data_IF_558314192903
#
_entry.id   IF_558314192903
#
_cell.length_a   1.000
_cell.length_b   1.000
_cell.length_c   1.000
_cell.angle_alpha   90.00
_cell.angle_beta   90.00
_cell.angle_gamma   90.00
#
_symmetry.space_group_name_H-M   'P 1'
#
loop_
_entity.id
_entity.type
_entity.pdbx_description
1 polymer ?
#
# COMPACT_ATOMS: atom_id res chain seq x y z
N UNK A 1 -13.69 -40.97 12.76
CA UNK A 1 -14.17 -39.58 12.91
C UNK A 1 -13.28 -38.89 11.50
N UNK A 2 -13.92 -38.98 10.22
CA UNK A 2 -13.61 -38.91 9.05
C UNK A 2 -13.66 -37.19 9.09
N UNK A 3 -13.05 -36.84 8.44
CA UNK A 3 -12.48 -35.36 7.41
C UNK A 3 -13.47 -34.85 6.61
N UNK A 4 -14.18 -33.76 6.85
CA UNK A 4 -15.09 -33.39 5.81
C UNK A 4 -15.02 -32.61 5.02
N UNK A 5 -15.04 -33.20 3.62
CA UNK A 5 -14.30 -32.81 2.39
C UNK A 5 -14.92 -31.63 1.87
N UNK A 6 -14.33 -30.82 1.28
CA UNK A 6 -14.05 -29.60 1.03
C UNK A 6 -15.11 -29.70 -0.64
N UNK A 7 -16.38 -29.20 -0.26
CA UNK A 7 -16.90 -28.58 -1.08
C UNK A 7 -16.09 -27.25 -1.74
N UNK A 8 -15.81 -26.74 -3.14
CA UNK A 8 -15.62 -25.67 -3.42
C UNK A 8 -17.00 -25.20 -3.62
N UNK A 9 -16.73 -24.00 -2.75
CA UNK A 9 -18.45 -22.93 -3.81
C UNK A 9 -17.62 -21.53 -4.32
N UNK A 10 -18.67 -21.56 -5.31
CA UNK A 10 -18.56 -20.80 -6.74
C UNK A 10 -18.52 -19.21 -6.21
N UNK A 11 -16.74 -18.68 -6.39
CA UNK A 11 -16.14 -17.19 -6.15
C UNK A 11 -17.46 -16.29 -7.00
N UNK A 12 -18.30 -15.80 -6.55
CA UNK A 12 -18.88 -14.48 -6.81
C UNK A 12 -18.87 -13.98 -5.61
N UNK A 13 -18.36 -12.68 -5.42
CA UNK A 13 -17.74 -11.36 -4.44
C UNK A 13 -16.77 -11.79 -3.65
N UNK A 14 -15.93 -11.03 -4.07
CA UNK A 14 -14.95 -10.97 -3.64
C UNK A 14 -14.02 -10.27 -2.15
N UNK A 15 -14.85 -11.01 -0.97
CA UNK A 15 -14.53 -10.51 0.12
C UNK A 15 -13.06 -9.41 0.62
N UNK A 16 -13.38 -8.27 0.84
CA UNK A 16 -11.96 -7.87 1.32
C UNK A 16 -10.93 -7.97 2.02
N UNK A 17 -9.37 -8.11 1.81
CA UNK A 17 -8.62 -8.92 2.71
C UNK A 17 -8.57 -7.80 4.31
N UNK A 18 -9.02 -9.05 5.41
CA UNK A 18 -8.97 -8.05 6.55
C UNK A 18 -7.75 -8.41 6.88
N UNK A 19 -6.92 -7.40 7.43
CA UNK A 19 -5.66 -7.66 7.90
C UNK A 19 -5.76 -7.81 9.20
N UNK A 20 -5.59 -8.63 10.10
CA UNK A 20 -5.28 -8.68 10.79
C UNK A 20 -3.95 -8.68 11.57
N UNK A 21 -3.94 -8.53 13.34
CA UNK A 21 -2.53 -8.35 13.98
C UNK A 21 -2.08 -8.99 14.69
N UNK A 22 -1.05 -9.94 14.83
CA UNK A 22 -0.61 -10.59 16.36
C UNK A 22 -1.02 -11.73 15.81
N UNK A 23 -1.76 -12.91 16.94
CA UNK A 23 -2.29 -14.10 16.87
C UNK A 23 -3.76 -13.86 17.79
N UNK A 24 -4.46 -12.93 16.46
CA UNK A 24 -6.00 -12.63 16.63
C UNK A 24 -6.73 -14.11 15.90
N UNK A 25 -7.13 -15.28 16.31
CA UNK A 25 -8.38 -16.31 15.84
C UNK A 25 -9.36 -15.79 15.46
N UNK A 26 -9.77 -14.72 15.71
CA UNK A 26 -10.97 -14.06 14.62
C UNK A 26 -10.98 -13.80 13.65
N UNK A 27 -9.21 -13.60 12.80
CA UNK A 27 -9.15 -12.39 11.81
C UNK A 27 -8.94 -14.04 10.46
N UNK A 28 -8.24 -14.94 11.13
CA UNK A 28 -7.77 -15.74 10.34
C UNK A 28 -9.46 -16.68 9.72
N UNK A 29 -10.71 -16.36 10.63
CA UNK A 29 -11.41 -17.43 10.37
C UNK A 29 -12.65 -16.37 9.67
N UNK A 30 -12.41 -15.07 9.55
CA UNK A 30 -13.58 -14.09 8.78
C UNK A 30 -12.98 -13.63 7.20
N UNK A 31 -12.12 -14.46 7.41
CA UNK A 31 -11.34 -13.66 5.76
C UNK A 31 -11.94 -13.95 4.41
N UNK A 32 -13.18 -15.25 4.51
CA UNK A 32 -13.61 -15.33 3.42
C UNK A 32 -15.67 -15.43 3.87
N UNK A 33 -15.98 -14.78 4.57
CA UNK A 33 -17.13 -15.10 5.22
C UNK A 33 -17.91 -13.60 5.04
N UNK A 34 -19.01 -13.26 5.01
CA UNK A 34 -19.78 -12.51 4.58
C UNK A 34 -20.40 -12.07 6.35
N UNK A 35 -20.55 -10.92 6.62
CA UNK A 35 -20.88 -10.68 8.02
C UNK A 35 -21.92 -11.37 8.48
N UNK A 36 -23.07 -11.71 8.00
CA UNK A 36 -24.23 -12.78 8.77
C UNK A 36 -23.41 -13.92 8.87
N UNK A 37 -22.82 -14.43 8.46
CA UNK A 37 -21.80 -15.90 8.10
C UNK A 37 -21.07 -16.02 9.19
N UNK A 38 -20.51 -14.96 9.86
CA UNK A 38 -19.22 -14.51 10.24
C UNK A 38 -19.93 -14.21 11.99
N UNK A 39 -21.37 -13.99 12.23
CA UNK A 39 -21.87 -13.84 13.30
C UNK A 39 -22.79 -15.02 13.56
N UNK A 40 -23.03 -15.87 12.40
CA UNK A 40 -23.21 -17.15 13.47
C UNK A 40 -22.02 -17.84 13.71
N UNK A 41 -20.68 -17.89 13.08
CA UNK A 41 -19.26 -18.82 13.51
C UNK A 41 -19.33 -18.21 15.41
N UNK A 42 -19.17 -17.12 15.13
CA UNK A 42 -19.38 -16.21 16.60
C UNK A 42 -19.72 -16.83 17.76
N UNK A 43 -21.36 -16.73 17.58
CA UNK A 43 -21.98 -17.52 18.10
C UNK A 43 -22.07 -19.18 18.66
N UNK A 44 -21.56 -19.80 17.38
CA UNK A 44 -21.20 -21.51 17.63
C UNK A 44 -20.17 -21.39 18.59
N UNK A 45 -18.97 -20.30 18.58
CA UNK A 45 -17.83 -20.35 19.49
C UNK A 45 -17.58 -19.83 20.54
N UNK A 46 -18.97 -19.29 20.77
CA UNK A 46 -19.78 -18.89 22.24
C UNK A 46 -20.51 -19.62 23.08
N UNK A 47 -20.74 -20.79 21.83
CA UNK A 47 -21.89 -21.89 22.70
C UNK A 47 -21.31 -23.15 22.81
N UNK A 48 -20.03 -23.35 22.22
CA UNK A 48 -19.03 -24.89 22.20
C UNK A 48 -18.25 -24.73 23.26
N UNK A 49 -18.61 -23.60 24.32
CA UNK A 49 -17.62 -23.58 25.94
C UNK A 49 -15.44 -23.49 25.73
N UNK A 50 -15.48 -23.81 25.16
CA UNK A 50 -13.92 -24.33 24.81
C UNK A 50 -13.03 -22.81 24.33
N UNK A 51 -13.26 -22.11 24.30
CA UNK A 51 -12.67 -20.92 24.21
C UNK A 51 -11.63 -20.17 24.88
N UNK A 52 -10.48 -20.09 24.61
CA UNK A 52 -10.39 -19.02 25.60
C UNK A 52 -10.88 -17.78 26.51
N UNK A 53 -10.01 -17.41 27.13
CA UNK A 53 -11.27 -16.36 28.08
C UNK A 53 -10.79 -14.75 26.99
N UNK A 54 -9.22 -14.61 26.86
CA UNK A 54 -8.91 -13.34 25.55
C UNK A 54 -10.05 -13.34 24.23
N UNK A 55 -10.05 -15.02 23.61
CA UNK A 55 -10.84 -15.10 22.51
C UNK A 55 -12.47 -14.58 23.16
N UNK A 56 -12.90 -15.07 23.99
CA UNK A 56 -14.58 -14.73 24.19
C UNK A 56 -14.38 -12.88 24.29
N UNK A 57 -13.48 -12.23 25.18
CA UNK A 57 -13.35 -11.04 25.43
C UNK A 57 -13.54 -10.14 24.19
N UNK A 58 -13.09 -10.60 22.91
CA UNK A 58 -12.63 -10.52 21.90
C UNK A 58 -14.04 -10.34 21.09
N UNK A 59 -14.86 -11.63 20.87
CA UNK A 59 -15.95 -11.65 20.53
C UNK A 59 -17.07 -11.02 21.60
N UNK A 60 -17.11 -10.70 22.29
CA UNK A 60 -18.01 -10.15 23.32
C UNK A 60 -17.78 -7.99 23.09
N UNK A 61 -16.69 -7.59 22.81
CA UNK A 61 -15.84 -6.48 22.43
C UNK A 61 -16.59 -6.27 21.15
N UNK A 62 -16.22 -6.99 20.00
CA UNK A 62 -17.18 -7.23 18.46
C UNK A 62 -18.41 -7.18 18.79
N UNK A 63 -18.86 -7.94 19.52
CA UNK A 63 -20.64 -7.52 19.38
C UNK A 63 -21.08 -6.34 19.88
N UNK A 64 -20.44 -6.04 21.01
CA UNK A 64 -21.03 -4.66 21.57
C UNK A 64 -20.67 -3.57 20.75
N UNK A 65 -20.05 -3.37 19.60
CA UNK A 65 -20.17 -2.81 18.35
C UNK A 65 -21.35 -2.55 17.33
N UNK A 66 -22.02 -3.37 17.39
CA UNK A 66 -23.51 -3.46 16.75
C UNK A 66 -24.61 -2.00 17.18
N UNK A 67 -24.31 -1.41 18.80
CA UNK A 67 -25.15 -0.76 18.64
C UNK A 67 -24.68 0.93 18.59
N UNK A 68 -23.34 1.14 18.22
CA UNK A 68 -22.30 1.97 17.89
C UNK A 68 -22.70 2.83 16.87
N UNK A 69 -22.36 4.12 16.16
CA UNK A 69 -22.34 4.28 14.97
C UNK A 69 -20.92 4.30 14.46
N UNK A 70 -21.28 4.29 13.10
CA UNK A 70 -19.53 4.39 12.59
C UNK A 70 -18.60 5.27 12.96
N UNK A 71 -19.34 6.59 13.08
CA UNK A 71 -18.20 7.45 14.05
C UNK A 71 -17.46 7.45 14.99
N UNK A 72 -18.75 6.40 15.64
CA UNK A 72 -18.22 6.37 16.90
C UNK A 72 -16.77 5.10 17.17
N UNK A 73 -17.02 4.58 16.15
CA UNK A 73 -16.08 3.47 16.17
C UNK A 73 -14.84 3.93 15.65
N UNK A 74 -14.88 4.73 14.62
CA UNK A 74 -13.69 5.83 14.12
C UNK A 74 -12.74 6.21 15.32
N UNK A 75 -14.01 7.16 15.78
CA UNK A 75 -13.31 7.84 17.22
C UNK A 75 -12.72 6.66 18.42
N UNK A 76 -12.96 5.76 18.40
CA UNK A 76 -12.78 4.81 19.77
C UNK A 76 -10.88 3.93 18.70
N UNK A 77 -11.30 4.02 17.34
CA UNK A 77 -9.72 3.34 17.02
C UNK A 77 -8.85 4.52 16.60
N UNK A 78 -9.10 5.79 16.38
CA UNK A 78 -8.36 6.73 16.39
C UNK A 78 -7.98 7.67 18.23
N UNK A 79 -8.66 6.85 19.25
CA UNK A 79 -8.22 7.06 20.46
C UNK A 79 -7.03 6.17 21.41
N UNK A 80 -7.42 4.66 20.79
CA UNK A 80 -6.55 3.52 20.99
C UNK A 80 -5.24 3.77 20.29
N UNK A 81 -5.34 4.24 19.00
CA UNK A 81 -3.98 4.02 18.18
C UNK A 81 -3.24 5.79 18.61
N UNK A 82 -3.77 6.53 19.55
CA UNK A 82 -2.81 7.64 20.37
C UNK A 82 -2.36 6.87 21.65
N UNK A 83 -2.33 5.67 21.96
CA UNK A 83 -2.01 4.81 23.20
C UNK A 83 -0.53 4.79 22.78
N UNK A 84 0.66 5.15 24.13
CA UNK A 84 2.27 4.32 23.34
C UNK A 84 2.60 3.02 23.98
N UNK A 85 1.30 2.26 23.85
CA UNK A 85 1.19 1.23 23.69
C UNK A 85 -0.63 0.55 22.86
N UNK A 86 -0.28 -0.02 21.67
CA UNK A 86 -1.12 -0.34 21.01
C UNK A 86 -1.94 -1.45 21.19
N UNK A 87 -3.06 -1.46 21.65
CA UNK A 87 -3.80 -2.86 22.04
C UNK A 87 -4.72 -3.49 21.13
N UNK A 88 -4.11 -4.39 20.38
CA UNK A 88 -4.35 -4.91 18.42
C UNK A 88 -5.34 -5.71 19.43
N UNK A 89 -5.91 -6.31 20.47
CA UNK A 89 -6.85 -6.84 21.22
C UNK A 89 -8.38 -6.23 20.69
N UNK A 90 -8.23 -5.14 21.00
CA UNK A 90 -9.00 -3.96 20.60
C UNK A 90 -9.52 -3.68 19.40
N UNK A 91 -7.93 -2.69 18.80
CA UNK A 91 -7.99 -2.64 17.61
C UNK A 91 -8.23 -3.66 16.02
N UNK A 92 -7.54 -4.60 16.52
CA UNK A 92 -8.56 -5.80 15.81
C UNK A 92 -9.93 -5.85 15.57
N UNK A 93 -10.80 -5.79 16.63
CA UNK A 93 -11.96 -6.41 16.72
C UNK A 93 -12.74 -5.13 15.52
N UNK A 94 -12.20 -3.85 15.93
CA UNK A 94 -13.22 -2.57 15.47
C UNK A 94 -12.61 -2.59 13.67
N UNK A 95 -11.44 -3.02 13.61
CA UNK A 95 -11.35 -2.77 12.15
C UNK A 95 -11.84 -3.90 11.18
N UNK A 96 -12.09 -5.04 11.73
CA UNK A 96 -12.78 -6.19 11.43
C UNK A 96 -14.46 -5.70 11.30
N UNK A 97 -14.83 -5.69 12.70
CA UNK A 97 -16.32 -4.91 12.72
C UNK A 97 -16.86 -3.66 11.47
N UNK A 98 -15.87 -2.82 11.16
CA UNK A 98 -15.83 -1.76 10.05
C UNK A 98 -15.30 -2.28 8.74
N UNK A 99 -14.79 -3.46 8.40
CA UNK A 99 -14.69 -4.41 7.42
C UNK A 99 -15.97 -4.74 6.54
N UNK A 100 -16.54 -5.80 7.66
CA UNK A 100 -17.33 -6.58 7.86
C UNK A 100 -19.24 -5.58 7.52
N UNK A 101 -18.95 -4.75 8.29
CA UNK A 101 -20.60 -3.55 8.27
C UNK A 101 -19.84 -2.31 7.61
N UNK A 102 -19.60 -2.24 6.36
CA UNK A 102 -19.19 -0.79 5.91
C UNK A 102 -20.64 -0.34 5.72
N UNK A 103 -20.18 0.79 6.92
CA UNK A 103 -21.47 1.71 6.73
C UNK A 103 -21.50 1.91 5.17
N UNK A 104 -23.31 2.43 4.95
CA UNK A 104 -23.90 2.89 3.73
C UNK A 104 -23.55 3.90 4.02
N UNK A 105 -22.44 4.87 3.20
CA UNK A 105 -22.56 6.15 3.26
C UNK A 105 -23.13 6.57 2.23
N UNK A 106 -24.01 8.00 2.71
CA UNK A 106 -24.55 8.54 2.16
C UNK A 106 -24.10 9.14 0.12
N UNK A 107 -23.20 9.22 0.16
CA UNK A 107 -22.00 9.29 -1.10
C UNK A 107 -22.00 8.05 -1.51
N UNK A 108 -22.53 7.17 -2.44
CA UNK A 108 -22.55 6.32 -3.66
C UNK A 108 -20.94 5.46 -3.37
N UNK A 109 -20.48 4.73 -2.59
CA UNK A 109 -19.23 3.69 -2.14
C UNK A 109 -18.73 3.22 -3.87
N UNK A 110 -19.30 3.26 -4.78
CA UNK A 110 -19.12 2.54 -6.26
C UNK A 110 -19.47 3.54 -7.25
N UNK A 111 -18.08 4.43 -7.04
CA UNK A 111 -18.19 5.64 -8.66
C UNK A 111 -18.26 3.89 -9.33
N UNK A 112 -18.99 3.49 -9.89
CA UNK A 112 -18.68 3.10 -11.43
C UNK A 112 -18.17 4.40 -11.85
N UNK A 113 -17.07 4.67 -12.59
CA UNK A 113 -16.97 5.42 -13.62
C UNK A 113 -17.84 5.65 -14.38
N UNK A 114 -19.17 6.04 -14.73
CA UNK A 114 -19.87 6.45 -15.84
C UNK A 114 -19.00 7.24 -16.84
N UNK A 115 -18.70 6.36 -18.07
CA UNK A 115 -18.38 6.51 -19.20
C UNK A 115 -17.72 8.09 -19.38
N UNK A 116 -18.46 9.11 -18.59
CA UNK A 116 -18.52 10.40 -19.00
C UNK A 116 -17.19 11.23 -18.34
N UNK A 117 -16.68 10.63 -17.10
CA UNK A 117 -15.26 11.78 -16.92
C UNK A 117 -13.94 11.19 -17.32
N UNK A 118 -13.87 12.07 -19.05
CA UNK A 118 -12.69 11.28 -19.32
C UNK A 118 -11.25 12.10 -19.00
N UNK A 119 -12.05 13.18 -17.96
CA UNK A 119 -10.59 13.62 -17.12
C UNK A 119 -9.51 12.27 -16.59
N UNK A 120 -10.23 11.45 -16.20
CA UNK A 120 -9.53 10.49 -15.55
C UNK A 120 -8.78 8.78 -16.37
N UNK A 121 -9.20 9.35 -17.67
CA UNK A 121 -8.37 8.62 -18.35
C UNK A 121 -7.20 8.70 -18.69
N UNK A 122 -6.02 8.14 -18.60
CA UNK A 122 -6.38 6.25 -18.67
C UNK A 122 -6.22 5.77 -17.37
N UNK A 123 -6.51 6.16 -15.96
CA UNK A 123 -6.65 5.28 -14.89
C UNK A 123 -8.00 4.55 -15.01
N UNK A 124 -8.55 4.54 -15.61
CA UNK A 124 -10.10 3.81 -16.17
C UNK A 124 -9.83 2.38 -16.89
N UNK A 125 -8.87 2.47 -17.33
CA UNK A 125 -8.49 1.32 -18.23
C UNK A 125 -8.01 0.25 -17.53
N UNK A 126 -7.09 0.81 -16.44
CA UNK A 126 -6.55 -0.21 -15.51
C UNK A 126 -7.65 -0.90 -14.18
N UNK A 127 -8.72 0.05 -13.80
CA UNK A 127 -9.55 -0.32 -12.63
C UNK A 127 -11.12 -0.09 -13.16
N UNK A 128 -11.50 -0.89 -12.86
CA UNK A 128 -13.44 -0.75 -13.53
C UNK A 128 -13.88 -0.43 -12.47
N UNK A 129 -13.45 -0.17 -11.70
CA UNK A 129 -14.79 0.79 -10.08
C UNK A 129 -13.28 1.89 -9.20
N UNK A 130 -14.00 2.45 -8.97
CA UNK A 130 -13.48 3.32 -7.93
C UNK A 130 -14.05 2.77 -6.28
N UNK A 131 -13.03 2.56 -5.53
CA UNK A 131 -12.80 1.63 -4.54
C UNK A 131 -12.38 2.81 -3.24
N UNK A 132 -13.23 2.87 -2.54
CA UNK A 132 -12.04 4.17 -1.12
C UNK A 132 -12.77 3.26 0.42
N UNK A 133 -12.80 2.08 0.00
CA UNK A 133 -13.00 1.01 1.35
C UNK A 133 -11.59 0.50 1.98
N UNK A 134 -10.74 0.22 0.84
CA UNK A 134 -9.48 -0.60 1.22
C UNK A 134 -8.30 0.25 0.47
N UNK A 135 -7.23 0.11 1.77
CA UNK A 135 -5.96 1.13 0.75
C UNK A 135 -5.56 0.70 -0.55
N UNK A 136 -5.56 -0.54 -0.80
CA UNK A 136 -5.40 -1.00 -2.13
C UNK A 136 -6.48 -1.85 -2.95
N UNK A 137 -6.77 -1.56 -4.06
CA UNK A 137 -7.69 -1.81 -5.27
C UNK A 137 -7.20 -2.36 -5.96
N UNK A 138 -7.58 -3.74 -5.91
CA UNK A 138 -7.54 -4.86 -7.11
C UNK A 138 -8.43 -5.25 -7.96
N UNK A 139 -8.59 -4.61 -9.51
CA UNK A 139 -9.05 -5.44 -10.33
C UNK A 139 -9.66 -6.06 -10.23
N UNK A 140 -10.16 -6.84 -10.93
CA UNK A 140 -11.14 -7.86 -11.23
C UNK A 140 -9.72 -9.09 -11.40
N UNK A 141 -8.92 -9.03 -12.03
CA UNK A 141 -8.00 -9.64 -12.93
C UNK A 141 -6.69 -9.23 -13.32
N UNK A 142 -5.95 -9.44 -12.82
CA UNK A 142 -4.31 -8.72 -13.56
C UNK A 142 -3.50 -10.68 -14.11
N UNK A 143 -3.18 -10.16 -15.43
CA UNK A 143 -2.58 -10.89 -16.04
C UNK A 143 -1.20 -11.28 -15.73
N UNK A 144 -0.88 -12.87 -15.79
CA UNK A 144 0.31 -13.26 -14.55
C UNK A 144 1.94 -12.25 -15.44
N UNK A 145 1.65 -11.87 -16.81
CA UNK A 145 2.62 -11.17 -17.78
C UNK A 145 2.53 -10.21 -18.04
N UNK A 146 1.53 -9.14 -17.04
CA UNK A 146 1.23 -7.79 -17.16
C UNK A 146 2.61 -6.76 -17.45
N UNK A 147 2.31 -6.37 -18.00
CA UNK A 147 3.92 -5.18 -18.56
C UNK A 147 3.21 -4.27 -19.40
N UNK A 148 3.46 -2.82 -18.80
CA UNK A 148 2.79 -1.77 -19.33
C UNK A 148 3.89 -0.54 -19.57
N UNK A 149 3.81 0.08 -20.67
CA UNK A 149 4.72 1.59 -19.96
C UNK A 149 3.51 2.58 -19.41
N UNK A 150 4.10 3.84 -18.66
CA UNK A 150 3.48 4.24 -17.78
C UNK A 150 4.35 5.73 -17.28
N UNK A 151 3.77 7.04 -18.42
CA UNK A 151 4.37 8.32 -18.48
C UNK A 151 4.11 9.02 -17.39
N UNK A 152 4.87 8.83 -16.65
CA UNK A 152 5.48 10.07 -15.06
C UNK A 152 5.30 11.24 -15.25
N UNK A 153 5.65 11.95 -16.23
CA UNK A 153 5.83 13.48 -16.79
C UNK A 153 5.02 13.75 -18.24
N UNK A 154 4.19 14.73 -17.96
CA UNK A 154 3.96 15.72 -19.40
C UNK A 154 4.77 16.45 -19.60
N UNK A 155 4.95 16.49 -21.06
CA UNK A 155 5.65 17.67 -21.73
C UNK A 155 4.57 19.14 -20.90
N UNK A 156 5.17 20.02 -20.42
CA UNK A 156 4.81 21.44 -19.54
C UNK A 156 3.83 21.12 -18.64
N UNK A 157 4.27 19.92 -18.14
CA UNK A 157 3.23 20.03 -16.36
C UNK A 157 4.48 19.61 -15.55
N UNK A 158 4.50 20.44 -14.39
CA UNK A 158 5.30 19.84 -13.45
C UNK A 158 4.70 18.96 -12.79
N UNK A 159 4.67 17.99 -12.97
CA UNK A 159 3.82 16.93 -12.63
C UNK A 159 4.88 15.72 -11.33
N UNK A 160 5.76 16.42 -10.73
CA UNK A 160 6.18 15.90 -9.47
C UNK A 160 6.50 16.54 -8.46
N UNK A 161 6.32 16.62 -6.93
CA UNK A 161 6.41 16.66 -6.02
C UNK A 161 7.17 15.96 -4.78
N UNK A 162 8.22 16.24 -4.42
CA UNK A 162 8.59 15.60 -3.12
C UNK A 162 7.90 15.38 -2.11
N UNK A 163 6.96 13.96 -1.43
CA UNK A 163 5.91 13.96 -0.83
C UNK A 163 6.41 14.40 0.74
N UNK A 164 7.78 15.19 1.02
CA UNK A 164 8.48 15.96 2.47
C UNK A 164 8.42 17.43 1.53
N UNK A 165 7.97 18.52 2.60
CA UNK A 165 8.56 19.77 2.26
C UNK A 165 9.60 20.01 2.70
N UNK A 166 10.39 21.64 2.02
CA UNK A 166 12.01 21.64 2.55
C UNK A 166 11.64 22.56 3.85
N UNK A 167 10.45 22.79 4.58
CA UNK A 167 11.02 23.98 5.45
C UNK A 167 11.65 23.14 6.75
N UNK A 168 12.05 22.09 6.99
CA UNK A 168 12.71 21.48 8.30
C UNK A 168 14.14 20.82 7.54
N UNK A 169 14.74 21.68 6.70
CA UNK A 169 16.02 21.19 5.99
C UNK A 169 17.11 21.11 7.72
N UNK A 170 16.53 20.11 7.95
CA UNK A 170 17.57 19.70 8.73
C UNK A 170 18.19 18.61 8.42
N UNK A 171 20.15 17.88 8.36
CA UNK A 171 20.87 17.21 7.57
C UNK A 171 20.35 15.85 6.93
N UNK A 172 19.45 15.66 7.56
CA UNK A 172 18.74 13.92 7.22
C UNK A 172 17.22 13.72 6.34
N UNK A 173 16.44 15.42 6.65
CA UNK A 173 14.90 15.37 6.21
C UNK A 173 14.68 15.10 4.77
N UNK A 174 13.77 13.57 4.61
CA UNK A 174 13.12 12.91 3.57
C UNK A 174 14.14 11.68 3.43
N UNK A 175 14.86 11.83 4.18
CA UNK A 175 15.66 10.32 3.58
C UNK A 175 14.82 9.17 4.07
N UNK A 176 15.50 8.16 3.08
CA UNK A 176 14.91 6.39 3.38
C UNK A 176 15.20 6.34 5.01
N UNK A 177 14.46 5.79 5.95
CA UNK A 177 15.18 5.49 7.36
C UNK A 177 14.43 3.86 7.08
N UNK A 178 13.65 3.52 6.49
CA UNK A 178 13.66 1.64 5.88
C UNK A 178 12.62 1.73 4.75
N UNK A 179 13.59 0.98 4.15
CA UNK A 179 13.91 0.20 2.50
C UNK A 179 12.54 -0.43 2.16
N UNK A 180 12.06 -0.36 0.98
CA UNK A 180 11.04 -1.18 0.46
C UNK A 180 11.85 -2.90 0.80
N UNK A 181 10.59 -3.50 0.87
CA UNK A 181 10.97 -5.11 0.58
C UNK A 181 11.12 -5.85 2.29
N UNK A 182 11.56 -7.32 2.27
CA UNK A 182 11.36 -7.95 3.28
C UNK A 182 11.83 -7.57 4.30
N UNK A 183 11.42 -7.87 5.85
CA UNK A 183 12.33 -7.13 6.62
C UNK A 183 11.62 -8.06 7.99
N UNK A 184 12.60 -8.38 9.12
CA UNK A 184 11.98 -8.93 10.33
C UNK A 184 10.19 -9.89 10.41
N UNK A 185 10.61 -10.61 9.58
CA UNK A 185 9.90 -11.79 9.16
C UNK A 185 8.52 -11.16 8.19
N UNK A 186 8.57 -9.91 7.89
CA UNK A 186 7.00 -9.47 6.93
C UNK A 186 7.72 -8.66 6.25
N UNK A 187 6.73 -8.66 4.59
CA UNK A 187 6.59 -7.38 3.48
C UNK A 187 7.00 -6.00 4.10
N UNK A 188 7.78 -5.11 4.15
CA UNK A 188 7.47 -3.65 4.03
C UNK A 188 6.67 -3.30 2.43
N UNK A 189 5.95 -2.99 2.14
CA UNK A 189 5.40 -2.37 0.44
C UNK A 189 5.88 -1.68 0.35
N UNK A 190 6.43 -0.19 0.74
CA UNK A 190 6.72 1.22 0.60
C UNK A 190 8.22 0.97 1.34
N UNK A 191 8.04 2.77 1.44
CA UNK A 191 9.60 3.34 2.21
C UNK A 191 8.83 4.13 2.96
N UNK A 192 9.82 3.85 4.81
CA UNK A 192 9.80 5.15 5.67
C UNK A 192 10.12 6.18 5.21
N UNK A 193 9.96 7.78 5.15
CA UNK A 193 11.00 8.82 5.01
C UNK A 193 10.50 9.33 6.14
N UNK A 194 11.79 9.72 7.12
CA UNK A 194 12.07 10.56 8.16
C UNK A 194 11.14 12.00 7.82
N UNK A 195 9.72 12.58 8.93
CA UNK A 195 9.76 13.43 9.24
C UNK A 195 9.71 13.78 10.51
N UNK A 196 9.45 15.12 11.16
CA UNK A 196 9.38 15.38 12.33
C UNK A 196 7.62 15.58 12.62
N UNK A 197 6.60 15.63 13.66
CA UNK A 197 5.97 15.87 14.25
C UNK A 197 5.18 17.15 13.53
N UNK A 198 4.16 17.14 12.72
CA UNK A 198 3.70 18.29 12.17
C UNK A 198 4.18 18.74 11.01
N UNK A 199 4.61 18.03 10.48
CA UNK A 199 5.75 18.42 8.89
C UNK A 199 4.74 18.11 7.93
N UNK A 200 4.77 19.17 6.92
CA UNK A 200 3.54 18.72 6.02
C UNK A 200 3.91 17.62 5.30
N UNK A 201 3.15 17.34 4.50
CA UNK A 201 3.06 15.71 3.78
C UNK A 201 2.37 16.58 2.12
N UNK A 202 3.07 16.38 1.03
CA UNK A 202 2.58 16.60 -0.02
C UNK A 202 2.02 15.41 -0.99
N UNK A 203 1.30 15.68 -1.85
CA UNK A 203 1.29 15.31 -3.02
C UNK A 203 2.22 15.23 -4.24
N UNK A 204 2.61 13.72 -4.71
CA UNK A 204 3.89 13.74 -5.21
C UNK A 204 3.20 13.79 -6.64
N UNK A 205 2.11 13.53 -7.17
CA UNK A 205 1.48 13.94 -8.47
C UNK A 205 0.62 14.08 -8.27
N UNK A 206 -0.05 14.42 -9.66
CA UNK A 206 -1.74 15.17 -10.01
C UNK A 206 -2.45 13.98 -9.84
N UNK A 207 -3.68 13.72 -9.25
CA UNK A 207 -4.52 12.92 -9.16
C UNK A 207 -5.68 12.97 -8.35
N UNK A 208 -6.49 12.42 -8.07
CA UNK A 208 -7.73 12.48 -7.34
C UNK A 208 -7.64 11.39 -6.56
N UNK A 209 -8.20 12.19 -5.08
CA UNK A 209 -8.09 11.55 -3.76
C UNK A 209 -9.14 10.14 -3.64
N UNK A 210 -8.25 8.85 -3.14
CA UNK A 210 -9.25 7.85 -3.10
C UNK A 210 -10.15 7.24 -1.94
N UNK A 211 -9.04 7.49 -1.10
CA UNK A 211 -9.17 7.42 0.93
C UNK A 211 -8.54 8.39 1.27
N UNK A 212 -9.74 8.67 2.33
CA UNK A 212 -8.86 10.30 3.44
C UNK A 212 -9.31 9.62 4.72
N UNK A 213 -8.78 8.98 5.31
CA UNK A 213 -9.34 8.45 6.76
C UNK A 213 -8.30 7.59 7.48
N UNK A 214 -8.88 7.45 8.71
CA UNK A 214 -8.10 6.76 9.53
C UNK A 214 -8.81 4.69 8.70
N UNK A 215 -7.02 4.34 8.96
CA UNK A 215 -7.54 2.74 8.15
C UNK A 215 -6.15 1.51 8.67
N UNK A 216 -7.06 0.58 9.52
CA UNK A 216 -5.86 -0.09 10.04
C UNK A 216 -4.59 0.35 10.11
N UNK A 217 -3.71 -0.71 10.28
CA UNK A 217 -1.94 -0.51 10.93
C UNK A 217 -1.49 1.08 10.01
N UNK A 218 -2.01 1.23 8.92
CA UNK A 218 -1.95 2.93 8.30
C UNK A 218 -2.15 4.54 9.07
N UNK A 219 -2.95 3.83 9.96
CA UNK A 219 -3.61 5.15 10.78
C UNK A 219 -4.11 5.62 10.05
N UNK A 220 -3.80 7.16 10.28
CA UNK A 220 -4.62 7.99 8.78
C UNK A 220 -3.53 8.21 7.88
N UNK A 221 -4.62 7.70 6.60
CA UNK A 221 -4.16 7.90 5.43
C UNK A 221 -4.76 8.73 4.68
N UNK A 222 -3.86 9.06 3.34
CA UNK A 222 -4.17 9.60 2.09
C UNK A 222 -3.62 8.32 0.78
N UNK A 223 -5.08 8.06 0.00
CA UNK A 223 -4.14 7.33 -1.20
C UNK A 223 -5.07 8.44 -2.30
N UNK A 224 -4.17 8.66 -3.19
CA UNK A 224 -4.05 9.29 -4.56
C UNK A 224 -4.14 8.25 -5.89
N UNK A 225 -4.79 8.09 -6.58
CA UNK A 225 -4.87 7.53 -8.15
C UNK A 225 -4.45 8.50 -8.59
N UNK A 226 -3.66 8.33 -9.61
CA UNK A 226 -3.01 9.58 -10.43
C UNK A 226 -3.74 8.75 -11.77
N UNK A 227 -3.32 10.00 -12.75
CA UNK A 227 -4.19 9.87 -14.54
C UNK A 227 -3.45 8.32 -14.98
N UNK A 228 -1.93 8.13 -14.75
CA UNK A 228 -1.47 7.09 -15.34
C UNK A 228 -1.65 5.84 -14.69
N UNK A 229 -2.09 5.65 -13.70
CA UNK A 229 -3.08 4.30 -13.28
C UNK A 229 -2.20 4.01 -11.78
N UNK A 230 -1.05 4.65 -11.61
CA UNK A 230 -0.62 4.44 -10.39
C UNK A 230 -1.11 5.04 -9.28
N UNK A 231 -1.18 4.64 -7.99
CA UNK A 231 -1.56 4.99 -6.65
C UNK A 231 -0.48 5.58 -6.04
N UNK A 232 -0.55 6.43 -5.18
CA UNK A 232 0.40 6.55 -4.35
C UNK A 232 -0.33 7.17 -2.94
N UNK A 233 0.30 6.27 -1.28
CA UNK A 233 -0.07 5.80 -0.13
C UNK A 233 0.28 6.98 0.69
N UNK A 234 0.14 7.64 1.33
CA UNK A 234 0.56 8.42 2.51
C UNK A 234 0.55 7.91 3.70
N UNK A 235 0.36 7.42 5.03
CA UNK A 235 0.24 6.75 5.92
C UNK A 235 1.04 7.42 7.09
N UNK A 236 0.59 7.01 8.82
CA UNK A 236 0.97 7.77 10.07
C UNK A 236 0.71 9.12 10.02
N UNK A 237 -0.38 9.68 8.89
CA UNK A 237 -0.47 10.79 9.49
C UNK A 237 -0.74 11.17 10.46
N UNK A 238 -0.94 12.41 11.18
CA UNK A 238 -1.39 13.55 12.53
C UNK A 238 -2.90 13.77 12.46
N UNK A 239 -2.84 14.29 10.57
CA UNK A 239 -4.36 14.69 10.40
C UNK A 239 -3.67 15.14 8.91
N UNK A 240 -5.27 14.39 8.15
CA UNK A 240 -5.44 14.76 6.89
C UNK A 240 -5.80 16.11 6.51
N UNK A 241 -5.66 17.28 5.22
CA UNK A 241 -6.39 18.56 4.71
C UNK A 241 -6.95 18.45 3.77
N UNK A 242 -7.22 17.03 3.28
CA UNK A 242 -8.06 16.68 1.74
C UNK A 242 -9.25 15.69 2.20
N UNK A 243 -10.08 15.45 1.34
CA UNK A 243 -11.24 15.01 1.12
C UNK A 243 -11.41 13.75 -0.15
N UNK A 244 -11.97 12.61 0.12
CA UNK A 244 -12.00 11.95 -0.75
C UNK A 244 -12.69 12.65 -1.76
N UNK A 245 -12.83 12.25 -2.98
CA UNK A 245 -12.96 12.64 -4.16
C UNK A 245 -13.00 13.78 -4.80
N UNK A 246 -11.91 14.38 -4.03
CA UNK A 246 -11.08 15.87 -4.20
C UNK A 246 -9.89 15.82 -5.35
N UNK A 247 -9.72 16.70 -6.17
CA UNK A 247 -8.94 16.81 -7.10
C UNK A 247 -7.64 17.59 -6.61
N UNK A 248 -6.30 16.97 -6.67
CA UNK A 248 -5.27 16.62 -6.07
C UNK A 248 -3.90 17.30 -7.47
N UNK A 249 -3.03 18.57 -6.68
CA UNK A 249 -1.97 18.79 -7.94
C UNK A 249 -0.71 18.41 -7.17
N UNK A 250 0.29 17.73 -7.88
CA UNK A 250 1.50 17.55 -7.32
C UNK A 250 2.08 19.01 -6.72
N UNK A 251 2.19 18.46 -5.34
CA UNK A 251 2.91 19.46 -4.46
C UNK A 251 1.57 20.37 -3.90
N UNK A 252 0.61 19.71 -3.80
CA UNK A 252 -0.69 20.10 -3.12
C UNK A 252 -0.54 19.52 -1.43
N UNK A 253 -0.82 20.05 -0.60
CA UNK A 253 -0.91 19.85 0.87
C UNK A 253 -2.17 18.67 0.95
N UNK A 254 -1.78 17.34 1.57
CA UNK A 254 -2.66 16.47 1.81
C UNK A 254 -2.52 16.26 3.13
N UNK A 255 -2.18 16.90 4.16
CA UNK A 255 -1.96 16.61 5.55
C UNK A 255 -0.48 16.70 5.96
N UNK A 256 -0.48 16.14 7.68
CA UNK A 256 0.57 16.46 8.57
C UNK A 256 1.05 15.10 8.64
N UNK A 257 2.18 15.22 8.84
CA UNK A 257 2.91 14.01 9.21
C UNK A 257 3.07 13.21 10.85
N UNK A 258 3.43 12.30 11.15
CA UNK A 258 2.43 12.03 12.50
C UNK A 258 3.15 10.69 13.17
N UNK A 259 2.29 10.10 14.07
CA UNK A 259 2.69 8.43 14.45
C UNK A 259 1.07 7.72 15.03
N UNK A 260 0.41 7.64 13.87
CA UNK A 260 -0.90 7.27 13.54
C UNK A 260 -0.34 6.01 13.56
N UNK A 261 -1.74 4.74 14.06
CA UNK A 261 -1.36 3.21 13.54
C UNK A 261 -0.51 2.56 14.10
N UNK A 262 0.15 1.70 13.08
CA UNK A 262 1.24 0.80 13.90
C UNK A 262 2.59 1.18 13.60
N UNK A 263 3.01 2.82 14.45
CA UNK A 263 4.27 3.52 13.71
C UNK A 263 5.18 3.46 15.43
N UNK A 264 6.15 2.92 15.04
CA UNK A 264 6.90 3.07 16.30
C UNK A 264 7.58 4.33 16.54
N UNK A 265 7.76 5.21 15.57
CA UNK A 265 8.22 6.82 15.35
C UNK A 265 7.08 7.78 14.83
N UNK A 266 7.78 8.90 14.79
CA UNK A 266 7.11 9.67 13.93
C UNK A 266 7.80 9.76 12.45
N UNK A 267 7.46 8.96 11.41
CA UNK A 267 7.97 8.78 9.82
C UNK A 267 6.58 8.90 8.63
N UNK A 268 6.96 8.97 7.55
CA UNK A 268 6.03 8.82 6.40
C UNK A 268 6.18 7.62 6.16
N UNK A 269 5.46 6.65 5.94
CA UNK A 269 5.09 5.28 4.78
C UNK A 269 4.64 6.42 3.85
N UNK A 270 5.34 5.82 2.89
CA UNK A 270 5.06 5.83 1.55
C UNK A 270 4.83 4.92 0.84
N UNK A 271 3.72 4.50 -0.27
CA UNK A 271 4.03 3.49 -0.98
C UNK A 271 3.74 3.87 -2.49
N UNK A 272 3.93 3.01 -3.29
CA UNK A 272 3.85 3.79 -4.76
C UNK A 272 2.73 2.23 -5.42
N UNK A 273 1.64 2.04 -5.94
CA UNK A 273 0.92 0.83 -6.30
C UNK A 273 0.92 0.74 -7.67
N UNK A 274 0.59 0.20 -8.29
CA UNK A 274 -0.04 -0.36 -9.81
C UNK A 274 -1.14 -1.42 -9.44
N UNK A 275 -2.51 -1.44 -10.34
CA UNK A 275 -3.19 -2.60 -9.83
C UNK A 275 -3.52 -3.70 -8.54
N UNK A 276 -2.98 -2.13 -7.39
CA UNK A 276 -3.29 -2.43 -6.27
C UNK A 276 -2.10 -3.41 -5.52
N UNK A 277 -0.94 -3.84 -6.35
CA UNK A 277 0.34 -4.02 -6.27
C UNK A 277 1.37 -3.35 -5.82
N UNK A 278 2.27 -3.35 -4.99
CA UNK A 278 3.09 -2.52 -4.52
C UNK A 278 4.21 -2.22 -5.28
N UNK A 279 4.85 -1.29 -5.52
CA UNK A 279 6.20 -0.53 -6.07
C UNK A 279 7.46 -0.18 -5.46
N UNK A 280 7.99 -0.65 -5.25
CA UNK A 280 9.33 0.10 -4.36
C UNK A 280 9.32 1.47 -5.14
N UNK A 281 9.35 1.77 -4.33
CA UNK A 281 9.33 3.47 -4.56
C UNK A 281 10.60 4.44 -4.49
N UNK A 282 11.31 3.44 -4.57
CA UNK A 282 13.07 4.16 -4.94
C UNK A 282 13.51 3.48 -6.49
N UNK A 283 12.39 2.46 -7.22
CA UNK A 283 12.56 2.26 -8.61
C UNK A 283 11.67 3.80 -9.23
N UNK A 284 11.24 4.83 -8.58
CA UNK A 284 10.41 5.38 -9.20
C UNK A 284 11.11 6.91 -9.42
N UNK A 285 11.73 7.15 -8.04
CA UNK A 285 11.89 8.26 -7.59
C UNK A 285 13.39 7.94 -6.97
N UNK A 286 14.10 9.16 -7.07
CA UNK A 286 15.19 9.58 -6.39
C UNK A 286 14.57 10.67 -4.76
N UNK A 287 14.66 10.33 -3.88
CA UNK A 287 14.71 10.51 -2.37
C UNK A 287 15.39 11.69 -2.43
N UNK A 288 17.01 11.19 -2.27
CA UNK A 288 18.19 12.41 -2.56
C UNK A 288 18.05 13.32 -2.76
N UNK A 289 17.94 12.90 -4.13
CA UNK A 289 17.74 14.21 -5.29
C UNK A 289 16.58 15.07 -5.68
N UNK A 290 15.57 14.61 -5.03
CA UNK A 290 13.76 15.13 -5.34
C UNK A 290 13.66 14.70 -6.78
N UNK A 291 13.56 13.82 -7.48
CA UNK A 291 13.26 14.09 -9.15
C UNK A 291 12.94 12.55 -9.35
N UNK A 292 12.32 12.09 -10.35
CA UNK A 292 11.88 10.76 -11.22
C UNK A 292 13.20 10.11 -11.84
N UNK A 293 13.28 9.27 -11.78
CA UNK A 293 14.50 8.29 -12.09
C UNK A 293 13.94 8.69 -14.34
N UNK A 294 12.82 8.90 -14.50
CA UNK A 294 13.03 8.79 -15.76
C UNK A 294 11.10 9.04 -16.34
N UNK A 295 11.04 10.35 -17.09
CA UNK A 295 9.43 10.51 -17.54
C UNK A 295 8.78 9.56 -18.13
N UNK A 296 9.39 8.14 -18.50
CA UNK A 296 8.48 6.38 -18.60
C UNK A 296 9.03 6.26 -18.32
N UNK A 297 8.40 4.99 -17.58
CA UNK A 297 8.69 3.72 -17.18
C UNK A 297 7.59 2.44 -17.71
N UNK A 298 8.77 1.37 -17.38
CA UNK A 298 7.69 0.25 -17.85
C UNK A 298 7.89 -0.45 -16.32
N UNK A 299 6.50 -1.26 -16.03
CA UNK A 299 6.19 -1.44 -15.18
C UNK A 299 5.78 -2.72 -15.84
N UNK A 300 5.94 -3.99 -14.58
CA UNK A 300 6.21 -5.07 -14.82
C UNK A 300 5.83 -6.10 -13.67
N UNK A 301 5.26 -7.07 -14.28
CA UNK A 301 3.89 -7.60 -13.13
C UNK A 301 5.33 -8.86 -12.25
N UNK A 302 5.33 -9.27 -11.20
CA UNK A 302 6.10 -10.46 -10.50
C UNK A 302 5.17 -11.08 -9.81
N UNK A 303 5.75 -11.81 -8.65
CA UNK A 303 4.41 -12.37 -7.96
C UNK A 303 3.27 -11.99 -7.58
N UNK A 304 4.49 -10.92 -6.64
CA UNK A 304 3.55 -9.80 -5.30
C UNK A 304 3.21 -8.42 -5.45
N UNK A 305 4.53 -8.10 -6.44
CA UNK A 305 4.83 -6.40 -6.52
C UNK A 305 4.88 -6.13 -8.19
N UNK A 306 4.97 -4.93 -8.69
CA UNK A 306 5.80 -4.70 -10.21
C UNK A 306 6.96 -3.87 -9.83
N UNK A 307 7.87 -4.07 -11.25
CA UNK A 307 8.85 -3.41 -10.59
C UNK A 307 8.99 -2.55 -11.76
N UNK A 308 9.90 -1.71 -11.56
CA UNK A 308 9.76 -0.12 -12.24
C UNK A 308 11.18 -0.16 -13.15
N UNK A 309 11.21 0.33 -13.85
CA UNK A 309 12.33 0.91 -15.05
C UNK A 309 12.13 1.49 -15.81
N UNK A 310 13.00 2.56 -16.34
CA UNK A 310 13.20 3.26 -17.18
C UNK A 310 12.93 2.43 -18.48
N UNK A 311 11.85 3.21 -19.70
CA UNK A 311 11.79 3.01 -21.07
C UNK A 311 12.95 2.83 -21.66
N UNK A 312 13.48 2.06 -22.62
CA UNK A 312 14.36 1.90 -23.21
C UNK A 312 15.58 1.31 -22.16
N UNK A 313 15.30 0.71 -21.06
CA UNK A 313 16.16 0.02 -20.05
C UNK A 313 16.66 -1.32 -20.90
N UNK A 314 18.22 -1.66 -21.03
CA UNK A 314 18.73 -2.68 -21.36
C UNK A 314 19.12 -3.75 -20.40
N UNK A 315 18.92 -5.06 -20.59
CA UNK A 315 18.82 -6.04 -19.71
C UNK A 315 19.71 -7.16 -20.36
N UNK A 316 21.33 -7.42 -19.22
CA UNK A 316 21.89 -8.48 -19.47
C UNK A 316 21.22 -9.59 -18.69
N UNK A 317 21.04 -11.10 -19.29
CA UNK A 317 21.16 -12.68 -19.05
C UNK A 317 22.05 -13.05 -18.60
N UNK A 318 22.36 -13.34 -17.12
CA UNK A 318 23.26 -13.96 -16.34
C UNK A 318 23.37 -15.22 -16.79
N UNK A 319 24.58 -15.47 -17.42
CA UNK A 319 25.25 -16.89 -17.70
C UNK A 319 25.83 -17.28 -16.44
N UNK A 320 26.55 -18.73 -17.03
CA UNK A 320 27.20 -19.43 -15.39
C UNK A 320 28.36 -18.82 -15.67
N UNK A 321 28.72 -18.57 -14.37
CA UNK A 321 30.83 -18.42 -14.05
C UNK A 321 30.40 -16.84 -14.18
N UNK A 322 29.26 -16.39 -14.56
CA UNK A 322 29.30 -14.46 -14.31
C UNK A 322 28.69 -13.84 -12.65
N UNK A 323 29.46 -13.29 -12.30
CA UNK A 323 29.73 -12.30 -11.33
C UNK A 323 29.76 -10.76 -11.59
N UNK A 324 28.89 -9.75 -10.66
CA UNK A 324 28.79 -8.65 -10.69
C UNK A 324 30.05 -7.38 -11.69
N UNK A 325 30.85 -7.92 -11.53
CA UNK A 325 32.27 -6.92 -11.77
C UNK A 325 32.81 -7.46 -13.40
N UNK A 326 32.31 -8.89 -13.31
CA UNK A 326 32.33 -9.24 -15.04
C UNK A 326 31.22 -8.96 -15.50
N UNK A 327 30.06 -8.96 -15.22
CA UNK A 327 29.08 -8.09 -16.01
C UNK A 327 29.37 -7.25 -16.99
N UNK A 328 29.73 -6.03 -15.28
CA UNK A 328 30.08 -4.75 -15.30
C UNK A 328 30.95 -4.42 -16.14
N UNK A 329 32.05 -4.97 -16.47
CA UNK A 329 33.12 -4.58 -17.29
C UNK A 329 33.04 -5.08 -18.69
N UNK A 330 31.94 -5.92 -18.94
CA UNK A 330 31.24 -5.96 -20.59
C UNK A 330 30.95 -5.26 -20.94
N UNK A 331 30.11 -4.06 -20.28
CA UNK A 331 29.22 -3.19 -20.37
C UNK A 331 29.95 -1.91 -20.39
N UNK A 332 31.26 -1.58 -20.27
CA UNK A 332 32.12 -0.76 -19.80
C UNK A 332 31.17 0.08 -18.89
N UNK A 333 30.50 -0.54 -17.82
CA UNK A 333 29.75 0.21 -16.37
C UNK A 333 31.07 0.04 -15.28
N UNK A 334 31.04 1.03 -14.20
CA UNK A 334 31.22 0.39 -12.72
C UNK A 334 30.36 -0.72 -12.25
N UNK A 335 31.40 -1.23 -11.35
CA UNK A 335 30.44 -2.54 -10.87
C UNK A 335 29.84 -1.84 -9.60
N UNK A 336 29.83 -0.62 -9.22
CA UNK A 336 28.84 0.60 -8.68
C UNK A 336 28.02 0.30 -8.90
N UNK A 337 27.87 1.17 -10.49
CA UNK A 337 26.87 1.50 -10.96
C UNK A 337 26.07 0.20 -11.46
N UNK A 338 26.28 -0.95 -11.96
CA UNK A 338 25.90 -2.01 -12.11
C UNK A 338 25.13 -2.34 -10.72
N UNK A 339 25.72 -2.65 -9.43
CA UNK A 339 24.78 -3.05 -8.26
C UNK A 339 23.87 -1.90 -7.85
N UNK A 340 24.01 -1.08 -8.23
CA UNK A 340 23.20 -0.07 -7.47
C UNK A 340 21.99 0.25 -8.85
N UNK A 341 22.18 0.07 -9.60
CA UNK A 341 20.82 -0.63 -10.67
C UNK A 341 20.11 -1.35 -10.27
N UNK A 342 20.49 -2.66 -9.46
CA UNK A 342 19.76 -3.78 -9.52
C UNK A 342 19.70 -3.97 -7.94
N UNK A 343 20.45 -3.13 -7.33
CA UNK A 343 19.94 -3.51 -5.67
C UNK A 343 20.54 -4.99 -5.19
N UNK A 344 21.92 -5.02 -5.81
CA UNK A 344 22.76 -5.89 -5.02
C UNK A 344 24.36 -5.49 -4.72
N UNK A 345 24.89 -6.08 -4.17
CA UNK A 345 26.48 -5.93 -4.09
C UNK A 345 27.36 -6.63 -4.85
N UNK A 346 28.63 -5.83 -4.67
CA UNK A 346 29.60 -6.82 -5.27
C UNK A 346 29.98 -8.29 -5.04
N UNK A 347 29.60 -8.42 -3.62
CA UNK A 347 29.73 -10.27 -3.41
C UNK A 347 28.08 -10.63 -3.73
N UNK A 348 27.49 -10.51 -4.32
CA UNK A 348 26.23 -11.04 -4.52
C UNK A 348 26.29 -12.26 -5.43
N UNK A 349 26.15 -13.44 -5.20
CA UNK A 349 25.81 -14.79 -6.24
C UNK A 349 24.80 -14.12 -7.27
N UNK A 350 25.10 -13.83 -8.37
CA UNK A 350 24.13 -13.88 -9.12
C UNK A 350 23.82 -15.50 -9.69
N UNK A 351 22.58 -15.39 -10.12
CA UNK A 351 21.94 -16.95 -10.35
C UNK A 351 21.53 -16.85 -12.02
N UNK A 352 21.82 -17.78 -12.85
CA UNK A 352 21.84 -18.11 -14.24
C UNK A 352 20.37 -17.64 -14.83
N UNK A 353 20.14 -17.24 -15.99
CA UNK A 353 19.28 -17.06 -16.24
C UNK A 353 18.65 -15.35 -15.30
N UNK A 354 19.50 -14.86 -14.31
CA UNK A 354 18.93 -13.75 -13.80
C UNK A 354 19.07 -12.43 -14.63
N UNK A 355 18.52 -11.44 -14.69
CA UNK A 355 18.15 -10.46 -15.92
C UNK A 355 18.70 -9.19 -14.75
N UNK A 356 19.91 -8.49 -15.22
CA UNK A 356 20.35 -7.46 -14.75
C UNK A 356 20.28 -6.24 -15.50
N UNK A 357 19.91 -5.06 -15.10
CA UNK A 357 19.81 -4.02 -15.50
C UNK A 357 21.38 -3.40 -15.41
N UNK A 358 21.61 -2.79 -17.27
CA UNK A 358 22.88 -2.88 -17.85
C UNK A 358 22.78 -1.25 -18.30
N UNK A 359 22.00 -0.45 -18.31
CA UNK A 359 21.80 0.78 -19.11
C UNK A 359 20.09 1.11 -18.65
N UNK A 360 20.52 2.45 -18.09
CA UNK A 360 19.45 2.88 -18.17
C UNK A 360 19.01 4.10 -19.14
N UNK A 361 17.99 4.18 -19.83
CA UNK A 361 17.57 5.30 -20.66
C UNK A 361 17.81 6.84 -20.59
#
# INVERSE_FOLDING_TARGET
MEPIRNGKPNRKDTASAVVGYGQGYLFESAQDLSAAEFELLLDSILKDGFSSKELIHEINFYKSLKNKSHAAICAMTDSLLLLDSTPYNLINPLNLYTALHPKELEVPLTYSFVNSDTSFYPANTYYNRWNNRVAWDYPSSISENDSIEVLLLKENENEYHHPIGAKTLRRYFGWVTSPFGWRDGRAHNGVDLELHYWDSIYCMFPGKVRMARTYSDYGKVVVVRHKNGLETLYAHMSKTAVKEGQLVKAGELLGHGGKTGNATGTHLHLEIRFKGLPINPAHIVSFKNKEVHADTLVLKKMKHTYIAFPSGTDFHTVKRGEYPSKVAKRYGITTEKLCLMNEITRKTRLTVGQKLRIKDS
#
